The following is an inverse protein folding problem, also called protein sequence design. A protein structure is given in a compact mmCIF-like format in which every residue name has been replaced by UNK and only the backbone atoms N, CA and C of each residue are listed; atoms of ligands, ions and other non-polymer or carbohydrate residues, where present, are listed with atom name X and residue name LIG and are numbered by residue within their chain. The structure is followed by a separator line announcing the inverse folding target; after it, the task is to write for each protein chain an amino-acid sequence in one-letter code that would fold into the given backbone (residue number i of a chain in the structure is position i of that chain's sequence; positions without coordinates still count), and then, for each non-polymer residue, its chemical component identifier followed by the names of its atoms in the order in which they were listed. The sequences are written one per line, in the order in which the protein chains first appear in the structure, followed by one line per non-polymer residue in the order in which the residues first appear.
data_IF_992574370421
#
_entry.id   IF_992574370421
#
_cell.length_a   1.000
_cell.length_b   1.000
_cell.length_c   1.000
_cell.angle_alpha   90.00
_cell.angle_beta   90.00
_cell.angle_gamma   90.00
#
_symmetry.space_group_name_H-M   'P 1'
#
loop_
_entity.id
_entity.type
_entity.pdbx_description
1 polymer ?
#
# COMPACT_ATOMS: atom_id res chain seq x y z
N UNK A 1 -23.47 -9.52 8.12
CA UNK A 1 -22.67 -8.60 8.53
C UNK A 1 -21.98 -7.68 7.76
N UNK A 2 -22.10 -6.57 8.49
CA UNK A 2 -21.31 -4.85 7.71
C UNK A 2 -20.03 -5.09 7.21
N UNK A 3 -18.72 -5.72 6.55
CA UNK A 3 -17.86 -5.56 7.21
C UNK A 3 -17.00 -4.16 6.61
N UNK A 4 -15.95 -4.19 6.85
CA UNK A 4 -15.42 -2.61 6.30
C UNK A 4 -14.41 -3.34 5.18
N UNK A 5 -14.84 -3.35 3.13
CA UNK A 5 -14.08 -3.59 2.58
C UNK A 5 -13.25 -2.34 1.62
N UNK A 6 -14.00 -1.25 1.76
CA UNK A 6 -13.44 -0.35 0.88
C UNK A 6 -12.92 0.97 2.07
N UNK A 7 -11.77 0.65 2.52
CA UNK A 7 -11.34 1.94 3.46
C UNK A 7 -10.29 3.07 2.60
N UNK A 8 -10.44 3.91 2.66
CA UNK A 8 -9.40 5.08 2.35
C UNK A 8 -9.20 6.53 3.78
N UNK A 9 -8.03 6.00 3.64
CA UNK A 9 -6.99 7.15 4.62
C UNK A 9 -6.43 7.97 4.16
N UNK A 10 -6.21 9.35 4.21
CA UNK A 10 -5.67 10.07 4.56
C UNK A 10 -4.81 11.18 5.54
N UNK A 11 -4.04 10.97 5.95
CA UNK A 11 -3.04 11.67 6.96
C UNK A 11 -2.58 12.99 6.62
N UNK A 12 -3.24 14.02 6.81
CA UNK A 12 -2.73 15.64 6.51
C UNK A 12 -1.54 15.94 7.17
N UNK A 13 -1.32 14.70 8.73
CA UNK A 13 0.33 15.53 9.03
C UNK A 13 1.22 15.35 8.44
N UNK A 14 2.15 16.50 7.96
CA UNK A 14 3.06 16.15 7.10
C UNK A 14 4.41 15.90 8.26
N UNK A 15 4.80 15.73 9.60
CA UNK A 15 5.75 15.96 10.09
C UNK A 15 6.15 15.05 11.09
N UNK A 16 4.66 14.31 11.03
CA UNK A 16 4.70 12.70 12.06
C UNK A 16 4.67 11.83 11.36
N UNK A 17 5.90 10.77 11.37
CA UNK A 17 5.26 9.04 11.13
C UNK A 17 4.07 8.76 11.67
N UNK A 18 3.30 7.97 11.01
CA UNK A 18 2.31 7.60 11.06
C UNK A 18 2.14 5.87 11.01
N UNK A 19 2.19 5.14 12.11
CA UNK A 19 2.59 3.88 12.31
C UNK A 19 0.84 2.89 12.22
N UNK A 20 0.55 2.47 10.73
CA UNK A 20 -0.55 1.64 10.73
C UNK A 20 -1.14 0.74 11.74
N UNK A 21 -0.26 0.04 12.73
CA UNK A 21 -0.35 -0.79 13.64
C UNK A 21 -1.15 0.22 14.86
N UNK A 22 -1.29 1.34 14.88
CA UNK A 22 -1.64 1.89 15.84
C UNK A 22 -2.73 2.51 15.56
N UNK A 23 -3.03 2.74 14.03
CA UNK A 23 -4.72 2.92 13.36
C UNK A 23 -5.81 2.12 13.65
N UNK A 24 -4.92 0.73 13.29
CA UNK A 24 -5.62 -0.37 13.47
C UNK A 24 -5.35 -1.49 14.48
N UNK A 25 -5.10 -1.06 16.00
CA UNK A 25 -5.09 -1.72 17.02
C UNK A 25 -6.46 -2.20 17.63
N UNK A 26 -7.34 -1.60 17.02
CA UNK A 26 -8.39 -2.33 17.94
C UNK A 26 -9.49 -2.44 16.51
N UNK A 27 -8.61 -2.95 15.22
CA UNK A 27 -9.75 -3.16 14.07
C UNK A 27 -9.60 -4.75 14.36
N UNK A 28 -10.61 -5.44 14.52
CA UNK A 28 -10.94 -6.94 14.36
C UNK A 28 -11.65 -7.34 13.25
N UNK A 29 -12.08 -6.09 12.73
CA UNK A 29 -12.41 -6.65 10.70
C UNK A 29 -11.78 -6.21 10.02
N UNK A 30 -9.93 -5.81 10.53
CA UNK A 30 -8.80 -5.72 9.28
C UNK A 30 -8.82 -6.50 8.74
N UNK A 31 -8.79 -8.09 8.48
CA UNK A 31 -9.09 -9.01 7.87
C UNK A 31 -9.99 -8.73 6.83
N UNK A 32 -11.15 -8.23 6.80
CA UNK A 32 -12.00 -7.69 5.83
C UNK A 32 -11.96 -6.94 4.94
N UNK A 33 -11.06 -6.21 4.99
CA UNK A 33 -10.71 -5.19 4.05
C UNK A 33 -10.21 -5.76 2.84
N UNK A 34 -10.97 -5.70 1.35
CA UNK A 34 -10.36 -5.78 0.18
C UNK A 34 -9.43 -4.69 -0.73
N UNK A 35 -10.15 -3.80 -0.11
CA UNK A 35 -9.72 -2.35 -0.65
C UNK A 35 -8.89 -1.18 0.19
N UNK A 36 -7.82 -1.29 -0.21
CA UNK A 36 -6.74 -0.34 0.65
C UNK A 36 -6.02 1.04 -0.33
N UNK A 37 -7.06 2.10 0.42
CA UNK A 37 -6.30 3.56 -0.37
C UNK A 37 -5.52 4.54 1.05
N UNK A 38 -4.33 4.37 0.63
CA UNK A 38 -3.89 5.14 2.12
C UNK A 38 -3.00 6.30 1.32
N UNK A 39 -2.91 7.57 2.05
CA UNK A 39 -2.47 8.89 1.47
C UNK A 39 -1.41 9.48 3.04
N UNK A 40 -0.34 9.31 2.73
CA UNK A 40 0.27 9.63 3.79
C UNK A 40 1.32 10.59 3.19
N UNK A 41 2.11 11.44 3.90
CA UNK A 41 3.80 12.26 3.98
C UNK A 41 4.49 11.34 3.58
N UNK A 42 4.61 9.91 4.43
CA UNK A 42 5.89 9.37 4.51
C UNK A 42 5.44 7.59 5.06
N UNK A 43 5.83 6.86 3.90
CA UNK A 43 6.05 5.61 4.43
C UNK A 43 6.79 4.87 5.06
N UNK A 44 6.71 3.98 6.14
CA UNK A 44 7.83 3.13 6.75
C UNK A 44 8.11 1.92 6.14
N UNK A 45 9.25 1.05 6.95
CA UNK A 45 9.56 -0.42 6.94
C UNK A 45 7.86 -1.12 7.86
N UNK A 46 7.41 -0.42 9.18
CA UNK A 46 6.84 -0.60 10.00
C UNK A 46 5.39 -0.46 9.36
N UNK A 47 5.14 0.03 8.27
CA UNK A 47 4.25 -0.08 7.81
C UNK A 47 3.71 -0.53 6.81
N UNK A 48 4.99 -1.08 6.22
CA UNK A 48 4.64 -1.76 4.87
C UNK A 48 4.68 -3.63 5.71
N UNK A 49 5.57 -3.87 6.81
CA UNK A 49 5.01 -5.16 7.54
C UNK A 49 3.76 -5.61 8.11
N UNK A 50 3.48 -4.00 8.83
CA UNK A 50 1.80 -4.01 9.12
C UNK A 50 0.50 -5.03 7.95
N UNK A 51 0.70 -4.59 6.47
CA UNK A 51 0.09 -4.50 5.27
C UNK A 51 -0.32 -6.26 5.31
N UNK A 52 0.84 -7.03 5.58
CA UNK A 52 0.98 -8.43 5.29
C UNK A 52 -0.09 -8.74 5.97
N UNK A 53 -0.60 -7.75 7.66
CA UNK A 53 -1.87 -8.90 8.24
C UNK A 53 -2.60 -8.72 7.18
N UNK A 54 -3.09 -8.04 6.59
CA UNK A 54 -4.12 -8.01 5.59
C UNK A 54 -4.31 -8.94 4.97
N UNK A 55 -5.15 -9.98 4.97
CA UNK A 55 -4.73 -11.26 4.18
C UNK A 55 -6.21 -11.15 3.01
N UNK A 56 -7.26 -10.28 3.43
CA UNK A 56 -8.05 -10.29 1.88
C UNK A 56 -8.14 -9.07 0.95
N UNK A 57 -6.85 -8.66 1.41
CA UNK A 57 -6.95 -7.34 0.49
C UNK A 57 -6.28 -7.92 -1.24
N UNK A 58 -7.03 -7.02 -1.72
CA UNK A 58 -7.08 -7.50 -3.11
C UNK A 58 -6.63 -6.63 -4.20
N UNK A 59 -6.61 -5.13 -3.50
CA UNK A 59 -5.97 -4.04 -3.67
C UNK A 59 -5.94 -2.77 -3.07
N UNK A 60 -4.36 -2.30 -3.31
CA UNK A 60 -3.59 -1.38 -2.43
C UNK A 60 -2.92 -0.54 -3.11
N UNK A 61 -3.62 1.07 -2.88
CA UNK A 61 -3.19 2.13 -3.97
C UNK A 61 -2.41 2.65 -2.51
N UNK A 62 -1.56 3.50 -2.54
CA UNK A 62 -0.52 3.81 -1.62
C UNK A 62 0.01 5.32 -2.62
N UNK A 63 -0.30 6.61 -2.06
CA UNK A 63 -0.20 8.35 -2.15
C UNK A 63 0.89 8.11 -0.89
N UNK A 64 2.04 8.65 -1.68
CA UNK A 64 3.32 9.37 -0.33
C UNK A 64 3.54 10.22 -1.05
N UNK A 65 4.25 11.70 -0.23
CA UNK A 65 5.07 12.76 -1.00
C UNK A 65 6.27 11.76 -1.09
N UNK A 66 6.97 11.89 -0.30
CA UNK A 66 8.32 11.14 -0.27
C UNK A 66 8.58 9.77 0.08
N UNK A 67 9.33 9.21 -1.50
CA UNK A 67 9.24 7.71 -1.15
C UNK A 67 11.19 7.42 -1.38
N UNK A 68 11.29 6.78 -0.26
CA UNK A 68 13.00 6.31 -1.23
C UNK A 68 13.09 4.68 -1.14
N UNK A 69 14.13 4.49 -1.67
CA UNK A 69 14.26 3.06 -1.96
C UNK A 69 14.42 1.81 -0.75
N UNK A 70 14.99 2.36 0.40
CA UNK A 70 14.95 1.67 1.34
C UNK A 70 13.71 1.11 1.87
N UNK A 71 12.96 1.68 1.75
CA UNK A 71 11.07 1.28 2.71
C UNK A 71 10.95 0.62 1.24
N UNK A 72 10.90 1.04 -0.04
CA UNK A 72 10.42 0.57 -1.37
C UNK A 72 10.89 -1.20 -1.49
N UNK A 73 12.16 -1.44 -1.39
CA UNK A 73 12.59 -3.02 -1.74
C UNK A 73 12.11 -3.45 0.06
N UNK A 74 11.30 -3.35 0.72
CA UNK A 74 10.20 -4.27 1.62
C UNK A 74 9.28 -4.41 1.20
N UNK A 75 8.49 -3.62 -0.09
CA UNK A 75 7.60 -4.22 -0.65
C UNK A 75 7.66 -5.52 -1.56
N UNK A 76 7.38 -6.62 -0.96
CA UNK A 76 7.68 -8.01 -1.82
C UNK A 76 6.51 -8.41 -1.88
N UNK A 77 6.40 -8.67 -3.76
CA UNK A 77 5.43 -9.30 -4.27
C UNK A 77 4.60 -10.85 -3.46
N UNK A 78 5.62 -11.43 -2.93
CA UNK A 78 5.58 -12.36 -2.01
C UNK A 78 4.44 -12.36 -0.93
N UNK A 79 4.19 -11.32 -0.46
CA UNK A 79 3.42 -11.05 0.32
C UNK A 79 2.02 -10.01 0.27
N UNK A 80 2.20 -9.92 -1.57
CA UNK A 80 1.20 -9.25 -2.17
C UNK A 80 0.36 -10.28 -3.37
N UNK A 81 0.54 -11.62 -3.37
CA UNK A 81 -0.38 -12.30 -4.16
C UNK A 81 -1.55 -12.23 -4.46
N UNK A 82 -1.43 -12.12 -6.02
CA UNK A 82 -2.91 -11.78 -6.33
C UNK A 82 -3.41 -9.82 -6.15
N UNK A 83 -2.79 -9.08 -5.66
CA UNK A 83 -3.31 -7.89 -4.89
C UNK A 83 -2.78 -6.92 -6.06
N UNK A 84 -3.64 -6.07 -6.28
CA UNK A 84 -3.26 -5.06 -7.35
C UNK A 84 -2.88 -3.81 -6.62
N UNK A 85 -1.47 -3.88 -6.79
CA UNK A 85 -0.18 -2.88 -6.06
C UNK A 85 -0.21 -1.67 -6.85
N UNK A 86 -0.30 -0.56 -6.11
CA UNK A 86 0.18 0.90 -7.07
C UNK A 86 0.27 1.84 -6.14
N UNK A 87 1.63 2.62 -6.68
CA UNK A 87 2.07 3.97 -6.29
C UNK A 87 1.69 4.75 -7.04
N UNK A 88 0.34 6.09 -5.86
CA UNK A 88 0.10 6.58 -7.00
C UNK A 88 0.33 7.84 -6.91
N UNK A 89 1.34 8.82 -6.08
CA UNK A 89 2.33 9.75 -6.09
C UNK A 89 3.40 9.25 -5.11
N UNK A 90 4.79 9.44 -5.40
CA UNK A 90 4.89 10.23 -6.75
C UNK A 90 4.73 9.23 -7.69
N UNK A 91 4.49 9.58 -8.84
CA UNK A 91 3.81 9.04 -10.27
C UNK A 91 5.46 8.40 -10.91
N UNK A 92 5.11 7.19 -11.73
CA UNK A 92 6.69 6.81 -12.45
C UNK A 92 7.56 8.13 -12.38
N UNK A 93 7.02 8.92 -13.27
CA UNK A 93 7.44 10.33 -14.04
C UNK A 93 8.33 11.00 -12.99
N UNK A 94 8.13 11.23 -11.56
CA UNK A 94 8.71 11.54 -10.60
C UNK A 94 9.49 10.84 -9.60
N UNK A 95 9.27 9.36 -10.13
CA UNK A 95 10.02 8.78 -9.01
C UNK A 95 11.67 8.55 -9.66
N UNK A 96 12.82 8.21 -8.55
CA UNK A 96 14.06 7.66 -9.47
C UNK A 96 14.03 6.63 -10.58
N UNK A 97 14.81 6.03 -11.20
CA UNK A 97 14.79 5.21 -11.71
C UNK A 97 15.16 3.86 -11.07
N UNK A 98 16.06 3.53 -9.97
CA UNK A 98 16.34 2.80 -9.51
C UNK A 98 15.42 2.02 -8.41
N UNK A 99 13.81 2.95 -8.35
CA UNK A 99 12.53 2.84 -7.44
C UNK A 99 11.76 2.28 -8.79
N UNK A 100 11.70 2.66 -10.23
CA UNK A 100 10.98 2.31 -11.24
C UNK A 100 11.70 0.68 -11.45
N UNK A 101 13.06 0.67 -11.65
CA UNK A 101 13.67 -0.96 -11.94
C UNK A 101 13.07 -2.04 -11.02
N UNK A 102 13.20 -1.35 -9.90
CA UNK A 102 12.74 -2.21 -8.83
C UNK A 102 11.35 -3.12 -8.50
N UNK A 103 10.13 -1.63 -8.81
CA UNK A 103 9.10 -2.48 -8.75
C UNK A 103 8.91 -2.75 -10.00
N UNK A 104 9.10 -2.56 -11.05
CA UNK A 104 8.97 -3.23 -12.53
C UNK A 104 9.26 -4.87 -12.38
N UNK A 105 10.81 -5.21 -11.30
CA UNK A 105 11.05 -6.63 -11.49
C UNK A 105 10.10 -7.09 -10.35
N UNK A 106 9.79 -6.75 -9.11
CA UNK A 106 8.76 -7.11 -8.31
C UNK A 106 7.64 -7.25 -8.53
N UNK A 107 7.25 -6.41 -9.17
CA UNK A 107 5.67 -6.18 -9.73
C UNK A 107 5.31 -6.94 -11.19
N UNK A 108 6.35 -6.91 -12.23
CA UNK A 108 6.11 -6.63 -13.46
C UNK A 108 4.79 -7.84 -14.14
N UNK A 109 4.95 -8.74 -13.22
CA UNK A 109 3.63 -9.63 -13.46
C UNK A 109 2.30 -9.04 -13.24
N UNK A 110 2.06 -7.97 -12.54
CA UNK A 110 0.67 -7.59 -12.64
C UNK A 110 -0.36 -7.53 -13.65
N UNK A 111 -0.51 -8.50 -14.08
CA UNK A 111 -1.49 -8.84 -15.02
C UNK A 111 -2.89 -9.02 -14.02
N UNK A 112 -2.96 -8.70 -13.25
CA UNK A 112 -4.05 -8.63 -12.01
C UNK A 112 -5.32 -7.72 -12.93
N UNK A 113 -5.96 -8.49 -13.33
CA UNK A 113 -7.43 -7.30 -13.74
C UNK A 113 -7.82 -6.69 -12.74
N UNK A 114 -7.44 -5.13 -12.97
CA UNK A 114 -8.68 -4.43 -12.74
C UNK A 114 -9.71 -5.02 -12.00
N UNK A 115 -10.06 -5.32 -10.60
CA UNK A 115 -11.49 -5.62 -10.75
C UNK A 115 -12.49 -4.96 -10.92
N UNK A 116 -13.27 -5.34 -11.90
CA UNK A 116 -14.49 -4.59 -12.77
C UNK A 116 -15.03 -4.11 -11.47
N UNK A 117 -15.08 -3.58 -10.83
CA UNK A 117 -15.92 -2.49 -10.05
C UNK A 117 -16.54 -1.16 -10.44
N UNK A 118 -17.88 -1.31 -10.83
CA UNK A 118 -18.21 0.06 -12.03
C UNK A 118 -17.29 1.05 -11.93
#
# INVERSE_FOLDING_TARGET
MNCLKDVFIRIRDKTNIFIFCKLFSNCNSIHNISDLNIEISKITKENIQFLFKIKNLQMLRISCDKINYETIKCFKKKYFKNVYFKIENPNRKKRSDKINHYLDLEFSTNVSRMPDYY
#
